data_IF_133860545843
#
_entry.id   IF_133860545843
#
_cell.length_a   1.000
_cell.length_b   1.000
_cell.length_c   1.000
_cell.angle_alpha   90.00
_cell.angle_beta   90.00
_cell.angle_gamma   90.00
#
_symmetry.space_group_name_H-M   'P 1'
#
loop_
_entity.id
_entity.type
_entity.pdbx_description
1 polymer ?
#
# COMPACT_ATOMS: atom_id res chain seq x y z
N UNK A 1 -27.57 -9.65 31.04
CA UNK A 1 -26.25 -9.18 30.21
C UNK A 1 -26.78 -9.23 28.64
N UNK A 2 -26.19 -7.58 28.47
CA UNK A 2 -26.63 -6.87 27.43
C UNK A 2 -26.12 -7.45 26.55
N UNK A 3 -26.39 -8.16 25.32
CA UNK A 3 -25.58 -8.03 24.06
C UNK A 3 -25.52 -6.90 23.69
N UNK A 4 -24.07 -6.54 22.89
CA UNK A 4 -23.25 -4.86 22.22
C UNK A 4 -23.81 -5.33 20.95
N UNK A 5 -25.00 -4.22 20.66
CA UNK A 5 -25.12 -3.93 19.43
C UNK A 5 -24.01 -3.84 18.49
N UNK A 6 -23.89 -5.19 17.85
CA UNK A 6 -23.29 -4.87 16.47
C UNK A 6 -23.22 -3.89 15.77
N UNK A 7 -22.78 -3.24 15.98
CA UNK A 7 -23.30 -2.07 14.76
C UNK A 7 -23.26 -2.59 13.34
N UNK A 8 -23.75 -2.99 12.64
CA UNK A 8 -23.60 -3.20 10.96
C UNK A 8 -22.58 -1.90 10.44
N UNK A 9 -21.19 -2.55 10.12
CA UNK A 9 -20.28 -1.65 9.99
C UNK A 9 -20.59 -1.64 8.37
N UNK A 10 -20.63 -0.68 7.95
CA UNK A 10 -20.80 -0.54 6.68
C UNK A 10 -19.82 -0.94 5.65
N UNK A 11 -20.00 -1.37 3.99
CA UNK A 11 -19.16 -2.15 3.48
C UNK A 11 -17.89 -0.93 3.41
N UNK A 12 -16.78 -0.92 4.15
CA UNK A 12 -15.46 0.03 4.16
C UNK A 12 -14.96 -0.54 2.58
N UNK A 13 -14.86 0.72 1.51
CA UNK A 13 -13.87 0.77 0.23
C UNK A 13 -12.48 1.29 1.01
N UNK A 14 -11.25 0.87 -0.42
CA UNK A 14 -10.08 0.96 -0.45
C UNK A 14 -10.37 2.68 0.15
N UNK A 15 -11.24 3.71 -0.61
CA UNK A 15 -10.44 4.81 -0.43
C UNK A 15 -11.24 5.54 0.90
N UNK A 16 -12.07 4.62 1.80
CA UNK A 16 -12.45 4.79 3.38
C UNK A 16 -11.14 5.01 4.12
N UNK A 17 -10.27 4.62 3.60
CA UNK A 17 -9.03 4.22 4.61
C UNK A 17 -8.47 4.78 4.81
N UNK A 18 -7.57 5.23 5.92
CA UNK A 18 -6.72 6.27 6.51
C UNK A 18 -5.47 5.75 5.27
N UNK A 19 -3.95 7.00 5.42
CA UNK A 19 -3.28 6.84 4.80
C UNK A 19 -2.29 5.18 5.01
N UNK A 20 -2.53 5.18 6.59
CA UNK A 20 -2.06 3.52 6.90
C UNK A 20 -3.07 3.14 7.49
N UNK A 21 -3.03 1.70 6.56
CA UNK A 21 -4.16 0.78 7.32
C UNK A 21 -3.69 -0.41 7.48
N UNK A 22 -4.42 -1.10 8.69
CA UNK A 22 -3.58 -2.12 9.17
C UNK A 22 -4.67 -3.95 8.10
N UNK A 23 -3.53 -4.65 8.43
CA UNK A 23 -3.75 -5.85 7.66
C UNK A 23 -5.47 -6.55 7.34
N UNK A 24 -5.92 -6.56 8.45
CA UNK A 24 -7.72 -6.52 8.88
C UNK A 24 -8.05 -5.32 8.40
N UNK A 25 -8.19 -3.89 8.44
CA UNK A 25 -8.90 -2.81 7.40
C UNK A 25 -8.60 -3.43 6.06
N UNK A 26 -7.87 -3.29 4.83
CA UNK A 26 -7.13 -3.70 4.21
C UNK A 26 -7.91 -4.97 3.59
N UNK A 27 -7.57 -6.02 4.34
CA UNK A 27 -8.55 -7.32 4.01
C UNK A 27 -10.24 -6.93 3.61
N UNK A 28 -10.58 -6.28 5.18
CA UNK A 28 -11.85 -5.68 4.68
C UNK A 28 -12.37 -5.56 3.51
N UNK A 29 -11.53 -3.71 3.33
CA UNK A 29 -11.63 -3.05 2.19
C UNK A 29 -11.22 -3.69 0.51
N UNK A 30 -10.50 -4.99 0.20
CA UNK A 30 -10.04 -5.12 -0.85
C UNK A 30 -10.69 -6.54 -1.13
N UNK A 31 -11.64 -7.77 0.21
CA UNK A 31 -12.51 -8.88 -0.38
C UNK A 31 -13.16 -8.85 0.47
N UNK A 32 -13.79 -7.90 1.31
CA UNK A 32 -15.20 -8.06 2.64
C UNK A 32 -14.90 -8.63 3.72
N UNK A 33 -15.69 -8.25 4.23
CA UNK A 33 -15.74 -8.67 5.94
C UNK A 33 -16.18 -9.81 6.11
N UNK A 34 -16.37 -10.91 5.18
CA UNK A 34 -16.85 -12.35 5.58
C UNK A 34 -15.21 -12.96 4.82
N UNK A 35 -14.33 -12.45 3.89
CA UNK A 35 -13.31 -13.05 3.17
C UNK A 35 -12.20 -12.98 4.05
N UNK A 36 -12.15 -11.27 4.55
CA UNK A 36 -10.93 -11.13 5.10
C UNK A 36 -10.07 -12.12 6.42
N UNK A 37 -10.70 -12.70 6.76
CA UNK A 37 -10.04 -13.50 7.64
C UNK A 37 -9.45 -14.87 7.24
N UNK A 38 -9.87 -15.01 6.20
CA UNK A 38 -8.98 -15.96 5.16
C UNK A 38 -8.43 -15.38 4.12
N UNK A 39 -8.22 -13.97 3.58
CA UNK A 39 -7.26 -13.40 2.65
C UNK A 39 -6.30 -13.43 4.31
N UNK A 40 -6.15 -12.57 4.94
CA UNK A 40 -4.79 -12.63 6.53
C UNK A 40 -4.52 -13.79 6.81
N UNK A 41 -5.04 -15.25 6.44
CA UNK A 41 -4.45 -16.32 6.85
C UNK A 41 -3.62 -16.82 6.01
N UNK A 42 -4.06 -17.04 4.70
CA UNK A 42 -3.63 -17.73 3.62
C UNK A 42 -3.01 -16.83 2.34
N UNK A 43 -3.58 -15.64 2.34
CA UNK A 43 -3.21 -15.07 0.94
C UNK A 43 -2.13 -13.89 1.42
N UNK A 44 -2.12 -13.12 2.49
CA UNK A 44 -1.37 -11.98 2.98
C UNK A 44 0.36 -12.44 3.06
N UNK A 45 0.41 -13.51 3.67
CA UNK A 45 1.92 -14.57 3.92
C UNK A 45 2.67 -14.58 2.77
N UNK A 46 1.64 -14.77 1.68
CA UNK A 46 2.40 -15.05 0.23
C UNK A 46 2.20 -14.11 -0.22
N UNK A 47 1.65 -12.81 -0.48
CA UNK A 47 1.98 -11.40 -1.05
C UNK A 47 3.00 -10.71 -0.28
N UNK A 48 3.03 -11.03 1.04
CA UNK A 48 4.11 -10.38 2.31
C UNK A 48 5.76 -11.03 1.02
N UNK A 49 5.72 -12.02 0.88
CA UNK A 49 7.15 -12.50 0.24
C UNK A 49 7.53 -12.25 -1.36
N UNK A 50 6.36 -11.64 -1.82
CA UNK A 50 7.01 -10.61 -3.45
C UNK A 50 7.12 -10.10 -3.11
N UNK A 51 8.24 -9.21 -3.87
CA UNK A 51 8.82 -7.88 -4.39
C UNK A 51 7.92 -6.97 -4.15
N UNK A 52 7.99 -5.67 -4.00
CA UNK A 52 7.06 -4.68 -3.68
C UNK A 52 5.88 -4.40 -3.09
N UNK A 53 5.58 -5.62 -2.16
CA UNK A 53 4.64 -5.82 -1.41
C UNK A 53 4.95 -5.01 -0.17
N UNK A 54 3.88 -4.09 0.17
CA UNK A 54 4.44 -2.82 1.04
C UNK A 54 4.45 -3.40 2.79
N UNK A 55 5.84 -3.50 3.36
CA UNK A 55 5.74 -3.91 5.03
C UNK A 55 4.46 -3.17 5.59
N UNK A 56 4.50 -3.53 6.61
CA UNK A 56 3.86 -2.70 7.87
C UNK A 56 4.83 -1.68 8.33
N UNK A 57 4.65 -0.55 8.61
CA UNK A 57 5.50 0.81 9.15
C UNK A 57 5.49 0.77 10.49
N UNK A 58 6.19 0.54 10.99
CA UNK A 58 6.70 0.70 12.48
C UNK A 58 6.36 2.05 13.22
N UNK A 59 6.12 3.02 12.35
CA UNK A 59 5.65 4.50 12.93
C UNK A 59 3.92 4.48 13.16
N UNK A 60 3.85 4.39 11.72
CA UNK A 60 2.11 4.91 12.29
C UNK A 60 1.58 2.83 12.29
N UNK A 61 1.91 2.39 12.20
CA UNK A 61 1.35 0.56 12.35
C UNK A 61 0.49 0.16 11.63
N UNK A 62 0.80 0.23 10.53
CA UNK A 62 -0.11 -0.25 9.44
C UNK A 62 0.59 -0.28 8.20
N UNK A 63 -0.33 -0.12 6.95
CA UNK A 63 0.78 -0.66 5.49
C UNK A 63 -0.12 0.92 4.54
N UNK A 64 0.96 1.79 4.41
CA UNK A 64 0.78 2.93 3.33
C UNK A 64 -0.05 2.12 2.36
N UNK A 65 -1.18 2.32 2.13
CA UNK A 65 -2.55 2.03 1.31
C UNK A 65 -2.12 2.46 0.11
N UNK A 66 -1.61 3.51 -0.35
CA UNK A 66 -1.41 4.03 -1.94
C UNK A 66 -0.56 3.08 -2.20
N UNK A 67 0.19 2.28 -1.98
CA UNK A 67 1.56 1.65 -2.40
C UNK A 67 0.91 0.23 -2.42
N UNK A 68 0.35 -0.14 -1.58
CA UNK A 68 -0.92 -1.49 -1.62
C UNK A 68 -1.90 -1.75 -2.84
N UNK A 69 -2.67 -0.47 -3.28
CA UNK A 69 -2.96 -0.52 -4.45
C UNK A 69 -2.42 -0.53 -5.62
N UNK A 70 -0.79 0.77 -5.71
CA UNK A 70 -0.05 0.43 -6.71
C UNK A 70 0.79 -1.18 -6.90
N UNK A 71 0.66 -2.10 -5.59
CA UNK A 71 1.17 -2.92 -6.07
C UNK A 71 -0.12 -4.23 -6.40
N UNK A 72 -1.03 -4.01 -6.01
CA UNK A 72 -2.09 -4.36 -7.00
C UNK A 72 -2.37 -4.58 -8.45
N UNK A 73 -2.34 -3.46 -9.00
CA UNK A 73 -1.68 -2.66 -10.28
C UNK A 73 -1.46 -3.17 -11.00
N UNK A 74 0.40 -3.42 -10.61
CA UNK A 74 1.12 -4.38 -11.14
C UNK A 74 1.13 -5.55 -10.97
N UNK A 75 0.83 -6.24 -9.93
CA UNK A 75 0.42 -7.25 -9.78
C UNK A 75 -0.67 -8.36 -10.87
N UNK A 76 -1.57 -7.45 -10.85
CA UNK A 76 -2.74 -7.85 -11.74
C UNK A 76 -2.59 -7.59 -13.38
N UNK A 77 -1.35 -6.31 -13.75
CA UNK A 77 -1.05 -6.06 -14.93
C UNK A 77 -2.26 -4.74 -15.33
N UNK A 78 -2.73 -4.45 -14.09
CA UNK A 78 -3.52 -2.90 -14.74
C UNK A 78 -3.02 -1.44 -13.99
N UNK A 79 -2.03 -1.77 -13.99
CA UNK A 79 -0.91 -0.87 -13.54
C UNK A 79 -0.87 -0.10 -15.36
N UNK A 80 -1.17 1.11 -15.31
CA UNK A 80 -0.71 1.91 -16.29
C UNK A 80 0.80 2.04 -16.54
N UNK A 81 0.97 1.85 -17.58
CA UNK A 81 2.62 2.03 -17.84
C UNK A 81 3.44 3.58 -17.26
N UNK A 82 3.75 3.40 -16.69
CA UNK A 82 4.34 4.69 -16.19
C UNK A 82 5.31 5.24 -17.31
N UNK A 83 4.92 6.13 -17.64
CA UNK A 83 5.30 6.85 -18.96
C UNK A 83 7.09 6.93 -17.89
N UNK A 84 7.93 6.59 -18.22
CA UNK A 84 9.32 6.17 -17.88
C UNK A 84 10.02 7.45 -18.62
N UNK A 85 9.43 8.95 -18.06
CA UNK A 85 10.60 9.59 -18.45
C UNK A 85 11.99 8.97 -18.87
N UNK A 86 12.99 9.12 -19.76
CA UNK A 86 14.26 8.30 -19.49
C UNK A 86 14.70 8.71 -18.53
N UNK A 87 15.53 7.75 -17.84
CA UNK A 87 16.24 8.37 -16.62
C UNK A 87 17.63 8.86 -17.28
N UNK A 88 17.07 10.24 -17.05
CA UNK A 88 17.61 11.76 -16.65
C UNK A 88 19.28 10.94 -16.20
N UNK A 89 20.40 11.19 -17.38
CA UNK A 89 21.72 11.21 -16.82
C UNK A 89 22.13 12.30 -15.89
N UNK A 90 21.91 11.61 -14.43
CA UNK A 90 22.62 12.72 -13.23
C UNK A 90 24.07 13.23 -14.10
N UNK A 91 24.19 14.65 -14.16
CA UNK A 91 25.21 14.76 -14.43
C UNK A 91 25.84 15.11 -12.63
N UNK A 92 26.60 14.63 -12.09
CA UNK A 92 27.60 14.69 -11.38
C UNK A 92 28.44 16.31 -11.55
N UNK A 93 28.84 16.27 -12.31
CA UNK A 93 29.75 17.70 -12.69
C UNK A 93 28.96 18.90 -12.63
N UNK A 94 27.60 18.94 -12.44
CA UNK A 94 26.68 19.92 -12.27
C UNK A 94 26.80 20.70 -10.89
N UNK A 95 27.18 19.62 -9.82
CA UNK A 95 27.45 19.76 -8.18
C UNK A 95 28.64 20.66 -8.30
N UNK A 96 29.99 20.56 -8.75
CA UNK A 96 31.02 20.95 -8.99
C UNK A 96 31.16 22.09 -9.37
N UNK A 97 30.48 22.74 -9.84
CA UNK A 97 30.11 24.57 -10.57
C UNK A 97 29.78 25.37 -9.81
N UNK A 98 28.96 24.72 -8.80
CA UNK A 98 28.00 25.57 -7.97
C UNK A 98 29.78 26.12 -6.66
N UNK A 99 30.87 25.21 -6.17
CA UNK A 99 31.99 25.80 -5.56
C UNK A 99 32.78 26.69 -6.09
N UNK A 100 32.83 27.31 -7.02
CA UNK A 100 33.78 28.64 -7.64
C UNK A 100 33.42 29.68 -7.79
N UNK A 101 32.54 30.27 -7.09
CA UNK A 101 31.76 31.49 -6.76
C UNK A 101 31.60 31.84 -5.22
N UNK A 102 32.63 31.34 -4.47
CA UNK A 102 32.76 32.22 -3.23
C UNK A 102 34.26 33.06 -3.40
#
# INVERSE_FOLDING_TARGET
MTAAARTRRGRITIDDLPMFATDRELAEAIVGPDAAEKWMTERLPTLAGKLGFPPVDAFHGGRPVKLVIRFYDDYLGTGRPEALAPRGQEDVSAWKRSRRRA
#
